data_IF_094800809478
#
_entry.id   IF_094800809478
#
_cell.length_a   1.000
_cell.length_b   1.000
_cell.length_c   1.000
_cell.angle_alpha   90.00
_cell.angle_beta   90.00
_cell.angle_gamma   90.00
#
_symmetry.space_group_name_H-M   'P 1'
#
loop_
_entity.id
_entity.type
_entity.pdbx_description
1 polymer ?
#
# COMPACT_ATOMS: atom_id res chain seq x y z
N UNK A 1 -0.15 -1.33 7.19
CA UNK A 1 1.00 -0.21 8.02
C UNK A 1 2.35 -1.27 9.05
N UNK A 2 1.66 -2.46 9.54
CA UNK A 2 2.51 -3.23 10.30
C UNK A 2 3.87 -3.84 9.22
N UNK A 3 3.46 -4.18 8.10
CA UNK A 3 4.24 -4.52 7.00
C UNK A 3 5.30 -3.55 6.60
N UNK A 4 4.97 -2.53 6.64
CA UNK A 4 5.64 -1.20 5.82
C UNK A 4 6.65 -0.74 7.32
N UNK A 5 6.22 -0.76 8.73
CA UNK A 5 6.99 -0.88 9.74
C UNK A 5 7.78 -1.40 9.76
N UNK A 6 8.19 -3.06 9.57
CA UNK A 6 9.25 -3.90 9.46
C UNK A 6 10.04 -3.42 8.23
N UNK A 7 9.60 -3.18 6.98
CA UNK A 7 10.38 -3.02 6.03
C UNK A 7 11.06 -1.79 6.29
N UNK A 8 10.42 -0.88 6.95
CA UNK A 8 10.88 0.53 7.70
C UNK A 8 12.36 -0.14 8.36
N UNK A 9 12.02 -0.93 9.23
CA UNK A 9 13.13 -1.24 10.34
C UNK A 9 14.10 -1.81 9.47
N UNK A 10 13.93 -3.01 9.14
CA UNK A 10 14.71 -3.60 8.48
C UNK A 10 16.01 -3.08 7.19
N UNK A 11 15.53 -1.91 7.05
CA UNK A 11 16.32 -0.92 5.93
C UNK A 11 17.11 0.15 6.86
N UNK A 12 16.51 0.44 8.38
CA UNK A 12 17.07 1.39 8.76
C UNK A 12 16.60 2.58 8.78
N UNK A 13 15.11 2.73 8.31
CA UNK A 13 14.55 4.09 7.90
C UNK A 13 14.27 4.93 9.11
N UNK A 14 14.63 5.97 9.18
CA UNK A 14 14.44 6.98 10.41
C UNK A 14 13.16 7.19 10.49
N UNK A 15 12.41 7.49 9.08
CA UNK A 15 10.70 7.38 9.29
C UNK A 15 9.91 6.46 8.13
N UNK A 16 8.69 6.41 7.77
CA UNK A 16 7.94 5.14 7.19
C UNK A 16 7.30 6.24 6.31
N UNK A 17 7.97 5.89 5.03
CA UNK A 17 7.77 6.70 3.74
C UNK A 17 7.44 5.57 2.64
N UNK A 18 5.99 6.88 1.89
CA UNK A 18 5.13 6.24 1.06
C UNK A 18 5.88 4.91 0.28
N UNK A 19 6.75 4.97 -0.05
CA UNK A 19 7.68 3.39 -0.75
C UNK A 19 7.34 2.42 -0.03
N UNK A 20 7.98 2.86 1.45
CA UNK A 20 7.54 1.49 2.33
C UNK A 20 5.73 1.03 2.85
N UNK A 21 5.03 1.71 2.23
CA UNK A 21 3.64 0.97 2.18
C UNK A 21 3.11 0.62 0.87
N UNK A 22 4.15 1.21 -0.29
CA UNK A 22 4.42 0.59 -1.54
C UNK A 22 4.72 -0.97 -1.61
N UNK A 23 5.92 -1.32 -1.11
CA UNK A 23 6.63 -1.82 -1.03
C UNK A 23 5.56 -3.59 -0.03
N UNK A 24 5.31 -2.52 1.02
CA UNK A 24 4.56 -3.76 1.91
C UNK A 24 3.13 -4.43 0.75
N UNK A 25 2.66 -3.72 -0.05
CA UNK A 25 1.41 -3.83 -1.13
C UNK A 25 2.09 -5.24 -1.86
N UNK A 26 3.11 -5.37 -2.20
CA UNK A 26 3.64 -6.13 -3.39
C UNK A 26 5.17 -6.93 -2.83
N UNK A 27 4.74 -7.28 -1.34
CA UNK A 27 5.95 -8.03 -0.74
C UNK A 27 5.82 -9.42 -0.94
N UNK A 28 6.72 -10.27 -0.98
CA UNK A 28 6.52 -11.47 -1.58
C UNK A 28 6.13 -12.51 -0.77
N UNK A 29 6.41 -12.09 0.19
CA UNK A 29 6.12 -13.23 1.17
C UNK A 29 4.25 -12.97 1.92
N UNK A 30 4.07 -12.38 1.41
CA UNK A 30 2.06 -12.29 1.05
C UNK A 30 1.94 -12.63 -0.04
N UNK A 31 1.36 -13.68 -0.57
CA UNK A 31 0.56 -13.60 -1.80
C UNK A 31 -0.25 -13.38 -1.91
N UNK A 32 -1.24 -12.97 -1.20
CA UNK A 32 -2.64 -12.45 -0.44
C UNK A 32 -2.36 -10.49 -0.60
N UNK A 33 -1.13 -10.09 -0.64
CA UNK A 33 -1.16 -8.61 -0.49
C UNK A 33 -1.99 -7.77 -2.06
N UNK A 34 -2.69 -7.07 -1.73
CA UNK A 34 -3.40 -6.52 -3.05
C UNK A 34 -2.61 -6.18 -3.99
N UNK A 35 -1.55 -5.51 -4.23
CA UNK A 35 -0.37 -5.49 -5.24
C UNK A 35 0.02 -7.01 -6.35
N UNK A 36 0.23 -7.57 -4.91
CA UNK A 36 0.02 -9.08 -6.02
C UNK A 36 -0.97 -9.43 -6.61
N UNK A 37 -1.83 -9.31 -6.12
CA UNK A 37 -3.30 -9.79 -6.99
C UNK A 37 -3.13 -8.77 -7.91
N UNK A 38 -3.08 -7.69 -7.80
CA UNK A 38 -3.36 -6.83 -9.01
C UNK A 38 -2.31 -6.97 -9.81
N UNK A 39 -1.01 -7.10 -9.80
CA UNK A 39 -0.41 -7.50 -10.64
C UNK A 39 -0.22 -9.22 -11.42
N UNK A 40 -1.32 -10.13 -10.80
CA UNK A 40 -1.37 -11.04 -11.13
C UNK A 40 -2.21 -11.08 -12.48
N UNK A 41 -3.02 -10.12 -12.11
CA UNK A 41 -4.32 -10.39 -13.12
C UNK A 41 -4.21 -9.33 -14.17
N UNK A 42 -3.13 -8.14 -14.05
CA UNK A 42 -2.84 -7.52 -15.56
C UNK A 42 -1.47 -7.65 -15.75
N UNK A 43 -0.94 -9.02 -15.74
CA UNK A 43 -0.13 -9.88 -16.19
C UNK A 43 1.07 -9.16 -15.94
N UNK A 44 0.90 -8.38 -14.72
CA UNK A 44 2.47 -7.07 -14.67
C UNK A 44 3.60 -8.28 -14.20
N UNK A 45 4.94 -7.62 -14.66
CA UNK A 45 6.25 -7.86 -14.24
C UNK A 45 6.34 -7.80 -13.09
N UNK A 46 5.86 -8.73 -11.50
CA UNK A 46 6.35 -8.25 -10.48
C UNK A 46 7.59 -8.76 -9.67
N UNK A 47 8.55 -8.89 -10.63
CA UNK A 47 9.83 -9.07 -10.23
C UNK A 47 10.25 -7.32 -10.54
N UNK A 48 10.24 -7.02 -11.59
CA UNK A 48 10.85 -5.57 -11.79
C UNK A 48 10.32 -4.40 -10.61
N UNK A 49 8.51 -4.69 -10.63
CA UNK A 49 7.70 -3.84 -9.75
C UNK A 49 8.55 -3.72 -8.67
N UNK A 50 8.94 -5.12 -7.60
CA UNK A 50 9.92 -5.31 -6.37
C UNK A 50 10.84 -4.97 -6.30
N UNK A 51 11.68 -5.18 -7.67
CA UNK A 51 12.77 -4.45 -7.66
C UNK A 51 13.24 -2.92 -7.36
N UNK A 52 11.94 -2.13 -8.65
CA UNK A 52 12.11 -0.69 -8.54
C UNK A 52 11.73 -0.29 -6.97
N UNK A 53 10.80 -0.97 -6.32
CA UNK A 53 9.93 -0.53 -5.27
C UNK A 53 11.37 -0.37 -3.93
N UNK A 54 12.24 -1.44 -4.28
CA UNK A 54 13.10 -1.79 -3.22
C UNK A 54 14.24 -0.30 -3.25
N UNK A 55 14.42 0.00 -4.45
CA UNK A 55 15.46 0.56 -5.05
C UNK A 55 15.05 2.67 -4.17
N UNK A 56 13.54 2.28 -4.11
CA UNK A 56 12.89 3.76 -3.57
C UNK A 56 13.26 3.76 -1.86
N UNK A 57 12.89 2.28 -1.28
CA UNK A 57 13.60 2.35 0.16
C UNK A 57 14.26 2.32 0.62
N UNK A 58 15.67 1.86 -0.51
CA UNK A 58 16.93 2.38 -0.19
C UNK A 58 17.69 3.63 -0.25
N UNK A 59 16.77 4.15 -1.07
CA UNK A 59 17.22 6.10 -0.77
C UNK A 59 16.43 6.88 0.33
N UNK A 60 15.28 6.08 1.21
CA UNK A 60 14.98 6.97 2.58
C UNK A 60 15.71 6.86 3.14
N UNK A 61 15.88 7.92 4.14
CA UNK A 61 16.76 8.27 5.05
C UNK A 61 17.22 7.34 5.94
N UNK A 62 18.38 6.68 6.22
CA UNK A 62 18.92 5.40 7.40
C UNK A 62 19.28 6.13 8.30
N UNK A 63 19.26 5.67 9.62
CA UNK A 63 20.21 5.47 10.81
C UNK A 63 20.47 4.50 11.25
N UNK A 64 21.84 4.89 11.79
CA UNK A 64 22.48 3.63 12.38
C UNK A 64 23.57 3.76 13.65
N UNK A 65 22.76 3.33 14.67
CA UNK A 65 21.94 2.25 14.98
C UNK A 65 20.37 2.77 14.62
N UNK A 66 19.52 1.95 14.00
CA UNK A 66 18.43 1.74 13.25
C UNK A 66 17.06 2.26 14.81
N UNK A 67 16.35 3.62 14.24
CA UNK A 67 15.69 3.80 15.45
C UNK A 67 14.99 2.78 16.10
N UNK A 68 14.40 2.80 17.65
CA UNK A 68 13.54 1.44 17.75
C UNK A 68 12.50 1.58 17.30
N UNK A 69 11.40 3.07 16.79
CA UNK A 69 10.00 2.78 16.64
C UNK A 69 10.30 3.64 14.89
N UNK A 70 9.84 3.59 13.98
CA UNK A 70 9.68 4.55 12.72
C UNK A 70 8.11 5.39 13.10
N UNK A 71 8.51 6.26 12.47
CA UNK A 71 7.23 7.22 12.76
C UNK A 71 6.91 7.53 11.41
N UNK A 72 5.73 7.64 10.82
CA UNK A 72 5.17 8.07 9.60
C UNK A 72 5.81 9.34 9.29
N UNK A 73 6.50 9.51 8.14
CA UNK A 73 7.15 10.34 7.39
C UNK A 73 5.60 11.31 6.96
N UNK A 74 5.98 12.62 7.02
CA UNK A 74 4.85 13.95 6.05
C UNK A 74 3.95 13.30 5.37
N UNK A 75 4.77 13.34 3.99
CA UNK A 75 4.21 12.60 2.84
C UNK A 75 3.52 11.36 3.22
N UNK A 76 3.89 10.34 4.02
CA UNK A 76 2.78 9.36 4.33
C UNK A 76 1.47 9.59 5.21
N UNK A 77 1.62 11.08 6.03
CA UNK A 77 0.88 11.30 6.83
C UNK A 77 -0.40 12.08 5.39
N UNK A 78 -0.18 12.73 4.62
CA UNK A 78 -0.97 13.00 3.19
C UNK A 78 -1.20 12.03 2.89
N UNK A 79 -0.25 10.87 2.29
CA UNK A 79 -1.11 9.75 1.35
C UNK A 79 -2.25 9.27 2.51
N UNK A 80 -1.68 9.35 3.58
CA UNK A 80 -3.06 8.70 4.23
C UNK A 80 -4.55 9.54 4.72
N UNK A 81 -4.19 10.59 4.61
CA UNK A 81 -5.35 11.30 4.50
C UNK A 81 -5.87 11.63 3.24
N UNK A 82 -5.29 11.39 2.47
CA UNK A 82 -6.27 11.36 1.06
C UNK A 82 -6.58 10.32 0.56
N UNK A 83 -6.09 9.17 1.20
CA UNK A 83 -6.95 7.52 1.14
C UNK A 83 -8.24 8.15 1.74
N UNK A 84 -7.74 7.99 2.99
CA UNK A 84 -9.39 8.50 3.63
C UNK A 84 -10.52 9.65 3.07
N UNK A 85 -9.97 10.59 2.65
CA UNK A 85 -11.10 11.28 1.68
C UNK A 85 -11.44 11.00 0.67
N UNK A 86 -10.57 10.46 -0.07
CA UNK A 86 -11.10 9.42 -1.30
C UNK A 86 -11.65 8.30 -1.01
N UNK A 87 -11.80 7.43 0.03
CA UNK A 87 -12.81 6.43 0.41
C UNK A 87 -14.20 7.10 0.84
N UNK A 88 -14.43 8.04 1.88
CA UNK A 88 -15.50 8.72 2.20
C UNK A 88 -16.19 9.44 0.84
N UNK A 89 -15.46 9.85 -0.17
CA UNK A 89 -16.27 10.61 -1.69
C UNK A 89 -16.67 9.52 -2.18
N UNK A 90 -15.93 8.06 -2.16
CA UNK A 90 -16.37 6.88 -3.15
C UNK A 90 -17.65 6.20 -2.07
N UNK A 91 -17.70 6.98 -1.11
CA UNK A 91 -19.14 6.42 -0.53
C UNK A 91 -18.84 5.20 0.68
N UNK A 92 -17.35 5.05 0.95
CA UNK A 92 -17.00 4.02 1.73
C UNK A 92 -16.79 4.47 2.76
N UNK A 93 -17.08 3.53 4.07
CA UNK A 93 -17.11 3.87 5.83
C UNK A 93 -16.00 3.68 6.42
N UNK A 94 -14.93 2.99 5.47
CA UNK A 94 -13.92 2.16 5.86
C UNK A 94 -12.77 2.68 4.75
N UNK A 95 -11.48 2.62 5.16
CA UNK A 95 -10.13 3.01 3.97
C UNK A 95 -9.50 1.40 3.61
N UNK A 96 -10.08 1.22 2.60
CA UNK A 96 -9.95 0.32 2.22
C UNK A 96 -8.97 0.29 1.15
N UNK A 97 -7.49 -1.67 0.62
CA UNK A 97 -6.35 -1.14 0.18
C UNK A 97 -6.37 -0.50 -0.97
N UNK A 98 -6.97 -0.91 -2.17
CA UNK A 98 -7.86 -0.55 -3.15
C UNK A 98 -7.51 0.90 -3.48
N UNK A 99 -8.33 1.67 -2.68
CA UNK A 99 -8.02 3.35 -2.74
C UNK A 99 -6.83 3.61 -2.24
N UNK A 100 -6.19 2.98 -1.32
CA UNK A 100 -4.50 3.23 -1.09
C UNK A 100 -3.79 3.13 -1.74
N UNK A 101 -3.94 2.30 -2.77
CA UNK A 101 -3.10 1.67 -3.43
C UNK A 101 -3.06 2.97 -4.91
N UNK A 102 -4.31 3.07 -5.27
CA UNK A 102 -4.61 4.12 -6.24
C UNK A 102 -4.09 5.40 -6.11
N UNK A 103 -4.13 5.91 -4.28
CA UNK A 103 -3.49 7.64 -3.87
C UNK A 103 -2.28 7.05 -3.49
N UNK A 104 -0.81 6.21 -3.76
CA UNK A 104 0.10 6.10 -3.80
C UNK A 104 0.94 5.99 -4.89
N UNK A 105 -0.07 5.63 -6.25
CA UNK A 105 0.51 6.16 -7.60
C UNK A 105 0.28 7.74 -8.19
N UNK A 106 0.13 8.54 -6.80
CA UNK A 106 0.15 10.07 -7.13
C UNK A 106 1.70 10.25 -6.50
N UNK A 107 2.23 9.59 -5.96
CA UNK A 107 3.64 9.57 -5.93
C UNK A 107 4.12 9.22 -7.22
N UNK A 108 5.16 10.15 -7.64
CA UNK A 108 5.69 10.04 -9.43
C UNK A 108 6.55 9.01 -9.21
N UNK A 109 7.33 8.53 -8.04
CA UNK A 109 8.27 7.46 -7.91
C UNK A 109 7.77 6.59 -7.98
N UNK A 110 7.02 6.24 -7.20
CA UNK A 110 5.89 4.86 -7.31
C UNK A 110 5.32 4.51 -8.53
N UNK A 111 4.29 5.63 -8.84
CA UNK A 111 3.99 5.31 -9.99
C UNK A 111 5.16 4.87 -11.56
N UNK A 112 6.01 5.43 -11.04
CA UNK A 112 6.99 5.05 -12.53
C UNK A 112 7.68 3.53 -12.15
N UNK A 113 8.11 3.69 -10.76
CA UNK A 113 8.13 1.83 -9.94
C UNK A 113 7.38 0.89 -10.97
N UNK A 114 6.02 1.26 -10.71
CA UNK A 114 5.30 0.37 -11.34
C UNK A 114 4.54 0.14 -12.75
N UNK A 115 5.24 1.60 -13.51
CA UNK A 115 5.07 1.35 -15.13
C UNK A 115 6.29 0.37 -15.80
N UNK A 116 7.51 0.56 -14.60
CA UNK A 116 8.71 0.05 -15.14
C UNK A 116 8.25 -1.79 -15.61
N UNK A 117 7.21 -2.04 -14.12
CA UNK A 117 7.17 -3.33 -14.25
C UNK A 117 5.42 -3.80 -14.95
N UNK A 118 5.49 -3.32 -16.04
CA UNK A 118 4.08 -3.12 -16.98
C UNK A 118 2.95 -2.61 -16.11
N UNK A 119 3.31 -1.99 -15.00
CA UNK A 119 1.72 -1.97 -14.38
C UNK A 119 1.56 -0.38 -14.29
N UNK A 120 1.26 0.45 -15.19
CA UNK A 120 0.94 1.84 -15.63
C UNK A 120 -0.41 2.63 -15.03
N UNK A 121 -0.24 3.31 -14.52
CA UNK A 121 -1.76 3.83 -13.57
C UNK A 121 -3.04 3.85 -14.26
N UNK A 122 -2.98 3.84 -15.30
CA UNK A 122 -4.35 3.42 -16.35
C UNK A 122 -4.87 2.27 -15.77
N UNK A 123 -3.68 1.09 -16.19
CA UNK A 123 -3.96 -0.51 -15.85
C UNK A 123 -4.18 -0.76 -14.53
N UNK A 124 -3.17 0.19 -13.71
CA UNK A 124 -4.17 -0.92 -12.71
C UNK A 124 -5.27 0.09 -11.84
N UNK A 125 -5.91 1.09 -12.34
CA UNK A 125 -6.83 1.46 -12.17
C UNK A 125 -7.69 0.84 -12.49
N UNK A 126 -7.73 0.41 -13.43
CA UNK A 126 -9.18 -0.34 -14.48
C UNK A 126 -8.78 -1.76 -14.17
N UNK A 127 -8.17 -2.41 -13.94
CA UNK A 127 -7.63 -3.25 -12.90
C UNK A 127 -8.65 -3.47 -11.42
N UNK A 128 -8.03 -2.68 -10.70
CA UNK A 128 -8.83 -2.57 -9.17
C UNK A 128 -10.29 -1.80 -9.30
N UNK A 129 -10.48 -1.39 -10.41
CA UNK A 129 -11.80 -1.21 -10.62
C UNK A 129 -12.68 -2.16 -11.12
N UNK A 130 -12.45 -3.13 -12.13
CA UNK A 130 -12.79 -4.07 -12.49
C UNK A 130 -13.41 -5.47 -10.84
N UNK A 131 -11.95 -5.24 -9.87
CA UNK A 131 -11.88 -6.12 -9.28
C UNK A 131 -12.83 -6.17 -8.10
N UNK A 132 -13.16 -4.55 -7.53
CA UNK A 132 -14.41 -3.81 -7.14
C UNK A 132 -15.66 -3.96 -7.49
N UNK A 133 -15.79 -4.01 -8.63
CA UNK A 133 -17.08 -3.92 -9.23
C UNK A 133 -17.79 -2.64 -8.71
N UNK A 134 -19.03 -2.96 -8.33
CA UNK A 134 -20.08 -2.15 -7.50
C UNK A 134 -19.74 -1.95 -6.18
N UNK A 135 -19.15 -2.98 -5.67
CA UNK A 135 -19.25 -2.89 -4.26
C UNK A 135 -18.30 -1.99 -3.47
N UNK A 136 -19.01 -1.60 -2.12
CA UNK A 136 -18.41 -0.47 -1.31
C UNK A 136 -18.05 -1.20 0.18
N UNK A 137 -16.77 -0.50 0.36
CA UNK A 137 -16.39 -0.98 1.59
C UNK A 137 -17.53 -0.77 2.85
N UNK A 138 -18.63 -1.53 3.04
CA UNK A 138 -19.27 -1.14 4.05
C UNK A 138 -19.13 -2.26 5.09
N UNK A 139 -19.48 -3.39 5.35
CA UNK A 139 -20.21 -4.79 5.64
C UNK A 139 -18.73 -5.65 5.65
N UNK A 140 -19.25 -7.02 6.69
CA UNK A 140 -18.13 -8.07 6.89
C UNK A 140 -18.33 -9.04 5.59
N UNK A 141 -18.99 -8.65 5.05
CA UNK A 141 -18.91 -9.24 3.68
C UNK A 141 -17.46 -10.04 2.90
N UNK A 142 -17.25 -10.72 3.80
CA UNK A 142 -15.58 -11.36 3.20
C UNK A 142 -15.56 -12.51 2.60
N UNK A 143 -16.38 -12.91 1.41
CA UNK A 143 -16.30 -14.14 0.55
C UNK A 143 -15.50 -13.78 -0.44
N UNK A 144 -14.87 -12.77 -0.67
CA UNK A 144 -13.71 -12.61 -2.23
C UNK A 144 -12.77 -12.00 -1.10
N UNK A 145 -11.53 -12.68 -1.89
CA UNK A 145 -10.04 -11.87 -1.73
C UNK A 145 -9.96 -10.98 -1.23
N UNK A 146 -10.65 -9.96 -2.54
CA UNK A 146 -10.89 -8.59 -2.22
C UNK A 146 -11.21 -8.25 -0.64
N UNK A 147 -12.33 -8.60 -0.47
CA UNK A 147 -13.04 -7.90 0.67
C UNK A 147 -12.18 -8.42 1.99
N UNK A 148 -11.76 -9.50 2.05
CA UNK A 148 -10.31 -10.02 3.36
C UNK A 148 -9.03 -8.94 3.27
N UNK A 149 -8.74 -8.79 2.09
CA UNK A 149 -7.77 -7.22 1.94
C UNK A 149 -8.53 -5.94 2.26
N UNK A 150 -9.32 -6.05 1.89
CA UNK A 150 -10.05 -4.33 2.56
C UNK A 150 -10.35 -4.62 4.20
N UNK A 151 -10.67 -5.68 4.62
CA UNK A 151 -10.53 -5.88 6.01
C UNK A 151 -9.47 -5.70 7.05
N UNK A 152 -8.18 -6.00 6.25
CA UNK A 152 -7.23 -6.07 7.00
C UNK A 152 -6.62 -4.80 7.06
N UNK A 153 -6.83 -4.07 5.44
CA UNK A 153 -6.06 -2.61 5.58
C UNK A 153 -6.68 -2.06 6.64
N UNK A 154 -7.50 -2.12 7.10
CA UNK A 154 -8.58 -1.27 8.15
C UNK A 154 -8.00 -1.60 9.47
N UNK A 155 -8.00 -2.79 9.95
CA UNK A 155 -7.68 -3.20 10.60
C UNK A 155 -6.14 -2.65 11.05
N UNK A 156 -5.17 -2.80 9.92
CA UNK A 156 -3.75 -1.78 10.15
C UNK A 156 -4.07 -0.19 10.41
N UNK A 157 -4.72 0.36 9.78
CA UNK A 157 -5.09 1.28 10.07
C UNK A 157 -5.56 1.82 11.32
N UNK A 158 -6.84 1.30 12.16
CA UNK A 158 -7.33 1.27 13.16
C UNK A 158 -6.05 1.09 14.32
N UNK A 159 -5.02 0.14 14.06
CA UNK A 159 -4.17 -0.10 14.74
C UNK A 159 -3.26 0.84 14.59
N UNK A 160 -2.99 1.95 13.82
CA UNK A 160 -2.38 3.19 13.75
C UNK A 160 -2.33 4.09 14.53
N UNK A 161 -4.07 4.27 14.28
CA UNK A 161 -4.14 5.26 14.74
C UNK A 161 -4.61 4.97 16.26
N UNK A 162 -4.11 4.02 16.66
CA UNK A 162 -4.55 3.32 18.37
C UNK A 162 -3.19 3.53 19.21
N UNK A 163 -1.87 3.69 18.38
CA UNK A 163 -0.47 3.63 18.89
C UNK A 163 -0.56 2.08 18.96
N UNK A 164 -1.09 1.19 18.79
CA UNK A 164 -1.26 -0.59 19.10
C UNK A 164 -0.11 -1.24 17.78
N UNK A 165 0.54 -0.50 17.00
CA UNK A 165 1.79 -0.99 16.14
C UNK A 165 2.84 -1.55 16.99
N UNK A 166 2.73 -2.89 17.10
CA UNK A 166 4.01 -3.58 17.91
C UNK A 166 5.02 -3.90 16.38
#
# INVERSE_FOLDING_TARGET
>A
FKAAMEIAKDAKSVEIWPAHVAAAMFVESDSEALGNVVASKANSDLATIRRELTRLVIRAPTQDPAPTNASPSRPTYELMRKAEEAATANGDTLLASDILLKTLVDNRDIEQALAKGTLPRKLLTETLDKMRGTRKVHSEDAESTFDALAKYARNLTADARNGDLD
#
